data_IF_204506491569
#
_entry.id   IF_204506491569
#
_cell.length_a   1.000
_cell.length_b   1.000
_cell.length_c   1.000
_cell.angle_alpha   90.00
_cell.angle_beta   90.00
_cell.angle_gamma   90.00
#
_symmetry.space_group_name_H-M   'P 1'
#
loop_
_entity.id
_entity.type
_entity.pdbx_description
1 polymer ?
#
# COMPACT_ATOMS: atom_id res chain seq x y z
N UNK A 1 -3.16 -8.64 52.41
CA UNK A 1 -2.96 -7.13 51.62
C UNK A 1 -2.21 -7.58 50.61
N UNK A 2 -0.99 -7.93 50.89
CA UNK A 2 0.35 -7.88 49.48
C UNK A 2 -0.23 -8.49 48.05
N UNK A 3 -0.95 -9.77 48.18
CA UNK A 3 -2.31 -10.59 47.71
C UNK A 3 -2.49 -9.75 46.77
N UNK A 4 -3.61 -9.15 47.63
CA UNK A 4 -4.96 -8.26 46.62
C UNK A 4 -4.29 -7.09 46.17
N UNK A 5 -3.06 -6.35 46.52
CA UNK A 5 -2.58 -5.55 45.73
C UNK A 5 -1.65 -5.97 44.52
N UNK A 6 -1.33 -7.57 44.22
CA UNK A 6 -0.79 -7.75 43.22
C UNK A 6 -1.82 -8.30 42.36
N UNK A 7 -2.77 -8.92 42.40
CA UNK A 7 -3.71 -9.08 41.78
C UNK A 7 -4.54 -7.72 40.70
N UNK A 8 -4.30 -7.13 41.59
CA UNK A 8 -4.88 -5.18 41.02
C UNK A 8 -3.91 -5.02 40.16
N UNK A 9 -2.73 -4.75 40.42
CA UNK A 9 -1.92 -4.13 39.73
C UNK A 9 -1.69 -5.25 38.30
N UNK A 10 -1.89 -6.82 38.61
CA UNK A 10 -1.70 -7.14 37.34
C UNK A 10 -3.21 -6.99 36.10
N UNK A 11 -4.33 -6.79 37.10
CA UNK A 11 -5.69 -6.79 36.39
C UNK A 11 -5.71 -5.23 35.55
N UNK A 12 -4.99 -4.34 36.06
CA UNK A 12 -4.88 -2.65 35.85
C UNK A 12 -3.59 -3.14 34.72
N UNK A 13 -3.03 -3.75 34.64
CA UNK A 13 -2.04 -3.69 33.31
C UNK A 13 -2.41 -4.64 32.23
N UNK A 14 -3.09 -5.82 32.42
CA UNK A 14 -3.98 -6.52 31.60
C UNK A 14 -4.93 -6.02 30.83
N UNK A 15 -5.91 -5.26 31.50
CA UNK A 15 -6.32 -4.17 31.05
C UNK A 15 -6.10 -2.86 30.29
N UNK A 16 -4.60 -2.28 30.73
CA UNK A 16 -4.43 -1.53 30.01
C UNK A 16 -3.38 -1.88 28.67
N UNK A 17 -2.97 -3.08 28.56
CA UNK A 17 -2.83 -4.30 27.77
C UNK A 17 -3.35 -4.46 26.62
N UNK A 18 -4.88 -4.31 27.29
CA UNK A 18 -5.90 -4.94 25.91
C UNK A 18 -6.53 -3.72 25.36
N UNK A 19 -6.29 -2.28 25.91
CA UNK A 19 -6.70 -1.24 25.32
C UNK A 19 -5.70 -0.94 24.47
N UNK A 20 -4.72 -0.78 24.59
CA UNK A 20 -3.45 -0.38 23.77
C UNK A 20 -3.65 -1.31 23.10
N UNK A 21 -3.29 -2.82 22.50
CA UNK A 21 -3.56 -3.68 21.33
C UNK A 21 -5.21 -3.20 20.65
N UNK A 22 -6.40 -3.11 21.15
CA UNK A 22 -7.42 -2.81 20.36
C UNK A 22 -6.96 -1.64 20.11
N UNK A 23 -6.23 -0.72 20.14
CA UNK A 23 -5.78 0.99 19.75
C UNK A 23 -5.37 0.44 18.64
N UNK A 24 -4.09 -0.27 18.56
CA UNK A 24 -3.22 -0.28 17.82
C UNK A 24 -3.75 -1.36 16.87
N UNK A 25 -4.78 -2.14 17.06
CA UNK A 25 -5.49 -2.99 15.96
C UNK A 25 -6.43 -1.74 15.00
N UNK A 26 -7.16 -1.09 15.68
CA UNK A 26 -7.82 0.19 14.80
C UNK A 26 -7.06 0.79 13.78
N UNK A 27 -6.02 1.22 14.63
CA UNK A 27 -5.36 2.08 13.25
C UNK A 27 -4.53 1.39 12.22
N UNK A 28 -4.55 -0.04 12.94
CA UNK A 28 -3.79 -1.21 11.69
C UNK A 28 -4.70 -1.07 9.96
N UNK A 29 -5.73 -1.34 10.98
CA UNK A 29 -7.35 -1.67 10.38
C UNK A 29 -7.51 -0.54 9.51
N UNK A 30 -7.60 0.42 9.98
CA UNK A 30 -8.21 1.92 9.16
C UNK A 30 -6.71 2.54 7.80
N UNK A 31 -5.45 2.05 8.26
CA UNK A 31 -4.56 2.12 7.89
C UNK A 31 -4.89 1.35 6.54
N UNK A 32 -5.21 -0.52 6.45
CA UNK A 32 -5.15 -1.16 5.66
C UNK A 32 -6.19 -0.89 4.55
N UNK A 33 -7.14 -0.23 5.14
CA UNK A 33 -8.68 0.13 4.20
C UNK A 33 -8.32 1.43 3.10
N UNK A 34 -7.57 2.37 3.92
CA UNK A 34 -6.77 2.92 3.23
C UNK A 34 -6.35 3.03 1.99
N UNK A 35 -5.34 1.92 2.11
CA UNK A 35 -4.38 1.41 1.41
C UNK A 35 -4.99 0.76 -0.21
N UNK A 36 -6.35 0.32 0.65
CA UNK A 36 -7.21 -0.80 -0.57
C UNK A 36 -7.74 0.21 -1.17
N UNK A 37 -7.74 1.40 -0.97
CA UNK A 37 -9.06 2.16 -1.52
C UNK A 37 -8.42 3.04 -2.35
N UNK A 38 -6.85 3.46 -1.79
CA UNK A 38 -5.43 3.74 -2.79
C UNK A 38 -5.78 3.19 -4.24
N UNK A 39 -5.35 1.87 -3.99
CA UNK A 39 -5.10 0.51 -5.08
C UNK A 39 -6.37 0.25 -5.97
N UNK A 40 -7.29 0.58 -5.48
CA UNK A 40 -8.32 0.73 -6.25
C UNK A 40 -8.84 1.28 -7.21
N UNK A 41 -8.58 2.18 -6.81
CA UNK A 41 -9.18 3.78 -7.56
C UNK A 41 -8.20 4.42 -8.63
N UNK A 42 -6.65 4.07 -8.23
CA UNK A 42 -5.60 5.29 -8.52
C UNK A 42 -5.18 4.49 -9.84
N UNK A 43 -5.94 3.52 -10.05
CA UNK A 43 -4.73 2.44 -11.60
C UNK A 43 -6.15 2.37 -12.62
N UNK A 44 -5.17 2.25 -14.20
CA UNK A 44 -6.23 1.82 -15.17
C UNK A 44 -5.51 0.36 -15.57
N UNK A 45 -6.17 -0.33 -16.48
CA UNK A 45 -5.34 -1.59 -17.18
C UNK A 45 -5.55 -1.25 -18.63
N UNK A 46 -4.10 -1.78 -18.99
CA UNK A 46 -4.35 -1.55 -20.57
C UNK A 46 -3.91 -2.91 -21.33
N UNK A 47 -4.52 -3.22 -21.93
CA UNK A 47 -4.79 -4.80 -22.74
C UNK A 47 -3.54 -5.43 -23.35
N UNK A 48 -2.61 -5.88 -23.10
CA UNK A 48 -1.10 -5.67 -24.05
C UNK A 48 -1.38 -7.14 -24.75
N UNK A 49 -0.29 -7.64 -26.37
CA UNK A 49 -0.08 -8.85 -26.29
C UNK A 49 0.12 -10.25 -24.94
N UNK A 50 1.11 -9.96 -23.71
CA UNK A 50 1.59 -10.14 -22.45
C UNK A 50 0.32 -10.77 -21.65
N UNK A 51 -1.38 -10.11 -22.00
CA UNK A 51 -2.23 -9.95 -21.14
C UNK A 51 -2.52 -8.12 -20.24
N UNK A 52 -2.90 -8.11 -19.38
CA UNK A 52 -3.54 -7.10 -18.81
C UNK A 52 -2.03 -6.20 -17.62
N UNK A 53 -2.25 -5.24 -18.44
CA UNK A 53 -1.39 -4.43 -17.25
C UNK A 53 -1.42 -2.99 -16.67
N UNK A 54 -1.69 -3.07 -15.19
CA UNK A 54 -2.21 -1.77 -14.39
C UNK A 54 -1.25 -0.43 -14.41
N UNK A 55 -1.77 0.29 -14.14
CA UNK A 55 -0.92 1.69 -14.33
C UNK A 55 -1.57 2.81 -14.10
N UNK A 56 -1.07 3.61 -13.77
CA UNK A 56 -1.20 5.33 -13.44
C UNK A 56 -0.22 5.83 -13.86
N UNK A 57 -0.79 6.97 -14.28
CA UNK A 57 -0.54 8.55 -14.68
C UNK A 57 -0.42 9.42 -14.03
N UNK A 58 0.97 9.92 -14.25
CA UNK A 58 0.76 11.56 -13.56
C UNK A 58 1.77 12.64 -14.03
N UNK A 59 1.46 13.86 -14.11
CA UNK A 59 1.70 15.18 -14.78
C UNK A 59 1.31 15.12 -15.96
N UNK A 60 2.46 15.70 -16.97
CA UNK A 60 1.85 16.61 -18.28
C UNK A 60 3.12 16.15 -19.15
N UNK A 61 4.59 16.03 -18.61
CA UNK A 61 5.83 16.22 -19.91
C UNK A 61 6.05 15.38 -20.18
N UNK A 62 7.17 15.20 -20.63
CA UNK A 62 8.21 13.77 -21.34
C UNK A 62 7.83 12.62 -20.29
N UNK A 63 7.44 11.43 -20.90
CA UNK A 63 7.07 10.69 -20.69
C UNK A 63 8.12 9.57 -19.43
N UNK A 64 8.09 9.24 -18.92
CA UNK A 64 9.04 8.75 -17.74
C UNK A 64 8.10 6.86 -17.52
N UNK A 65 8.61 5.79 -17.47
CA UNK A 65 8.47 4.87 -16.94
C UNK A 65 8.83 4.49 -15.61
N UNK A 66 7.91 4.03 -15.23
CA UNK A 66 8.66 3.75 -13.76
C UNK A 66 7.82 2.17 -13.34
N UNK A 67 9.08 1.18 -12.94
CA UNK A 67 8.60 0.27 -12.41
C UNK A 67 9.67 0.26 -10.87
N UNK A 68 8.32 -0.46 -10.51
CA UNK A 68 8.53 -0.35 -8.61
C UNK A 68 9.04 -1.54 -8.72
N UNK A 69 9.89 -2.14 -7.27
CA UNK A 69 10.13 -3.24 -6.49
C UNK A 69 9.43 -4.34 -5.81
N UNK A 70 10.23 -4.88 -4.68
CA UNK A 70 9.33 -6.00 -4.23
C UNK A 70 8.21 -5.60 -3.06
N UNK A 71 8.16 -4.57 -3.11
CA UNK A 71 7.07 -4.16 -1.69
C UNK A 71 5.42 -3.31 -2.69
N UNK A 72 5.39 -3.19 -3.61
CA UNK A 72 4.39 -2.07 -4.23
C UNK A 72 3.82 -2.35 -5.29
N UNK A 73 2.92 -1.55 -6.30
CA UNK A 73 2.65 -1.77 -7.33
C UNK A 73 2.89 -0.24 -7.70
N UNK A 74 1.85 -0.04 -8.78
CA UNK A 74 1.80 1.40 -9.60
C UNK A 74 1.55 2.27 -8.28
N UNK A 75 1.72 2.29 -7.18
CA UNK A 75 1.58 3.40 -6.32
C UNK A 75 2.58 3.63 -5.68
N UNK A 76 3.71 2.49 -5.28
CA UNK A 76 5.09 2.62 -5.28
C UNK A 76 5.78 3.62 -6.25
N UNK A 77 5.10 2.59 -7.73
CA UNK A 77 5.72 3.93 -8.40
C UNK A 77 5.76 5.33 -8.82
N UNK A 78 4.34 5.82 -8.48
CA UNK A 78 3.76 6.97 -8.29
C UNK A 78 4.65 7.81 -7.56
N UNK A 79 4.62 6.88 -5.70
CA UNK A 79 4.89 7.88 -4.66
C UNK A 79 6.62 8.39 -5.02
N UNK A 80 7.47 7.46 -6.03
CA UNK A 80 8.97 7.67 -6.18
C UNK A 80 9.03 8.96 -7.30
N UNK A 81 7.84 8.80 -8.38
CA UNK A 81 7.69 9.52 -9.25
C UNK A 81 7.19 11.02 -8.98
N UNK A 82 6.96 11.27 -7.64
CA UNK A 82 6.36 12.74 -7.06
C UNK A 82 7.62 13.92 -7.38
N UNK A 83 8.59 13.51 -6.99
CA UNK A 83 9.19 15.03 -7.46
C UNK A 83 10.04 14.74 -9.56
N UNK A 84 10.01 13.87 -10.27
CA UNK A 84 9.71 13.99 -11.46
C UNK A 84 8.58 14.23 -12.03
N UNK A 85 7.91 13.98 -11.40
CA UNK A 85 6.45 15.10 -11.73
C UNK A 85 6.61 16.91 -11.32
N UNK A 86 6.91 16.93 -10.21
CA UNK A 86 7.02 18.59 -9.74
C UNK A 86 8.11 19.08 -10.66
N UNK A 87 9.01 18.30 -11.82
CA UNK A 87 10.03 18.85 -12.45
C UNK A 87 9.82 18.41 -13.85
N UNK A 88 8.47 18.57 -13.92
CA UNK A 88 7.47 18.90 -15.36
C UNK A 88 7.72 17.26 -15.99
N UNK A 89 7.90 16.39 -16.04
CA UNK A 89 7.73 14.95 -16.10
C UNK A 89 6.77 14.34 -16.01
N UNK A 90 5.72 13.79 -17.22
CA UNK A 90 4.64 12.21 -16.54
C UNK A 90 4.90 11.24 -16.71
N UNK A 91 4.71 10.46 -15.31
CA UNK A 91 5.33 9.56 -15.11
C UNK A 91 4.24 8.21 -15.47
N UNK A 92 4.76 7.10 -16.17
CA UNK A 92 3.50 6.23 -16.39
C UNK A 92 4.11 5.10 -14.87
N UNK A 93 3.79 4.68 -13.74
CA UNK A 93 3.56 3.88 -12.82
C UNK A 93 2.98 2.81 -13.55
N UNK A 94 3.60 1.32 -13.27
CA UNK A 94 3.16 -0.08 -13.73
C UNK A 94 3.32 -0.86 -12.35
N UNK A 95 1.91 -1.58 -12.55
CA UNK A 95 2.23 -2.64 -11.46
C UNK A 95 2.88 -3.63 -12.40
N UNK A 96 3.92 -4.64 -11.61
CA UNK A 96 4.83 -5.71 -12.44
C UNK A 96 3.86 -7.39 -12.40
N UNK A 97 3.88 -7.60 -13.18
CA UNK A 97 3.56 -9.26 -12.99
C UNK A 97 3.30 -9.67 -11.88
N UNK A 98 2.43 -10.00 -11.18
CA UNK A 98 1.90 -11.25 -10.00
C UNK A 98 1.84 -9.93 -9.10
N UNK A 99 1.23 -8.74 -9.32
CA UNK A 99 1.03 -7.76 -8.13
C UNK A 99 -0.13 -7.47 -8.91
N UNK A 100 -0.79 -6.46 -7.71
CA UNK A 100 -2.13 -6.08 -7.40
C UNK A 100 -3.03 -6.97 -8.60
N UNK A 101 -3.16 -5.84 -10.14
CA UNK A 101 -4.27 -6.31 -11.20
C UNK A 101 -3.54 -6.59 -12.23
N UNK A 102 -2.12 -7.01 -12.10
CA UNK A 102 -1.15 -7.57 -13.51
C UNK A 102 -1.11 -8.86 -13.22
N UNK A 103 -1.24 -10.08 -13.71
CA UNK A 103 -1.40 -11.20 -13.54
C UNK A 103 -0.38 -11.66 -14.18
N UNK A 104 0.27 -13.12 -13.62
CA UNK A 104 1.18 -13.62 -13.81
C UNK A 104 0.65 -14.09 -15.39
N UNK A 105 1.86 -14.34 -16.51
CA UNK A 105 1.34 -14.60 -17.84
C UNK A 105 1.56 -16.26 -17.69
N UNK A 106 0.65 -16.78 -18.79
CA UNK A 106 -0.06 -18.24 -18.65
C UNK A 106 1.52 -18.71 -18.83
N UNK A 107 2.14 -18.75 -19.28
CA UNK A 107 3.45 -19.29 -20.23
C UNK A 107 4.90 -18.91 -19.02
N UNK A 108 4.34 -18.26 -18.29
CA UNK A 108 5.59 -17.77 -17.14
C UNK A 108 6.11 -18.71 -16.09
#
# INVERSE_FOLDING_TARGET
MAKARIIRALLTVGVLAAILGGLLYSIYQHDIERARERIATGSRIAETPCGPIEYAVAGDGPPLLIVHGAGGGFDQGLDFGKSLVASGFRIIAVSRFGYLRTPLPNDA
#
